data_IF_318082053672
#
_entry.id   IF_318082053672
#
_cell.length_a   1.000
_cell.length_b   1.000
_cell.length_c   1.000
_cell.angle_alpha   90.00
_cell.angle_beta   90.00
_cell.angle_gamma   90.00
#
_symmetry.space_group_name_H-M   'P 1'
#
loop_
_entity.id
_entity.type
_entity.pdbx_description
1 polymer ?
#
# COMPACT_ATOMS: atom_id res chain seq x y z
N UNK A 1 2.13 7.18 -18.99
CA UNK A 1 1.79 8.52 -19.05
C UNK A 1 2.72 9.21 -17.71
N UNK A 2 3.11 9.91 -17.47
CA UNK A 2 3.50 10.79 -16.47
C UNK A 2 2.45 11.12 -15.36
N UNK A 3 1.18 11.95 -16.06
CA UNK A 3 -0.02 12.72 -15.59
C UNK A 3 -0.39 11.79 -14.46
N UNK A 4 -0.75 10.99 -14.33
CA UNK A 4 -1.57 10.08 -13.27
C UNK A 4 -0.66 9.98 -11.90
N UNK A 5 0.55 9.39 -11.91
CA UNK A 5 1.51 9.14 -10.66
C UNK A 5 1.97 10.23 -10.39
N UNK A 6 2.06 11.41 -11.13
CA UNK A 6 2.47 13.38 -10.81
C UNK A 6 1.21 13.61 -9.82
N UNK A 7 0.14 13.35 -10.52
CA UNK A 7 -1.60 13.60 -9.66
C UNK A 7 -1.38 13.28 -8.45
N UNK A 8 -0.96 11.53 -8.21
CA UNK A 8 -0.77 10.98 -6.82
C UNK A 8 0.18 11.41 -6.10
N UNK A 9 1.44 11.60 -6.36
CA UNK A 9 2.84 12.17 -5.69
C UNK A 9 1.85 13.58 -5.00
N UNK A 10 1.70 14.39 -5.99
CA UNK A 10 0.99 15.84 -5.05
C UNK A 10 -0.21 15.35 -4.49
N UNK A 11 -0.99 14.70 -4.63
CA UNK A 11 -2.24 14.30 -4.01
C UNK A 11 -1.56 13.67 -2.40
N UNK A 12 -0.82 12.78 -2.46
CA UNK A 12 0.43 13.06 -1.14
C UNK A 12 0.99 14.02 -0.31
N UNK A 13 0.65 14.80 -0.71
CA UNK A 13 1.53 16.39 -0.33
C UNK A 13 2.86 16.45 -1.33
N UNK A 14 3.23 15.80 -2.06
CA UNK A 14 4.66 15.59 -2.32
C UNK A 14 4.67 17.29 -3.44
N UNK A 15 5.85 18.11 -2.85
CA UNK A 15 6.32 19.08 -3.56
C UNK A 15 7.75 18.91 -4.33
N UNK A 16 7.81 20.55 -4.76
CA UNK A 16 9.33 20.64 -5.86
C UNK A 16 10.49 20.45 -4.33
N UNK A 17 10.51 20.97 -3.36
CA UNK A 17 10.94 21.24 -2.57
C UNK A 17 11.63 19.19 -1.48
N UNK A 18 10.62 18.49 -2.26
CA UNK A 18 10.98 17.29 -1.43
C UNK A 18 12.50 16.58 -2.24
N UNK A 19 12.67 15.99 -1.08
CA UNK A 19 13.79 14.80 -1.41
C UNK A 19 12.76 13.20 -1.63
N UNK A 20 12.86 12.78 -2.13
CA UNK A 20 12.17 11.36 -2.57
C UNK A 20 12.94 10.22 -3.01
N UNK A 21 13.39 9.24 -1.86
CA UNK A 21 13.71 8.27 -1.69
C UNK A 21 12.86 7.15 -2.07
N UNK A 22 13.05 6.30 -3.31
CA UNK A 22 12.76 5.39 -3.89
C UNK A 22 13.48 4.11 -3.68
N UNK A 23 12.30 3.00 -2.75
CA UNK A 23 12.78 2.07 -2.16
C UNK A 23 11.98 0.79 -2.93
N UNK A 24 11.66 1.03 -4.63
CA UNK A 24 11.40 -0.22 -5.17
C UNK A 24 12.24 -0.26 -6.13
N UNK A 25 12.53 -1.86 -6.67
CA UNK A 25 13.55 -2.26 -7.81
C UNK A 25 12.90 -1.23 -8.88
N UNK A 26 14.56 -0.93 -9.56
CA UNK A 26 13.99 -0.58 -10.99
C UNK A 26 14.19 -1.63 -12.06
N UNK A 27 14.74 -2.46 -11.56
CA UNK A 27 14.49 -4.03 -12.87
C UNK A 27 12.78 -3.85 -13.73
N UNK A 28 12.45 -4.99 -13.67
CA UNK A 28 11.11 -5.32 -14.26
C UNK A 28 9.96 -5.01 -13.27
N UNK A 29 9.64 -4.30 -12.52
CA UNK A 29 8.74 -3.75 -11.57
C UNK A 29 8.32 -2.49 -11.49
N UNK A 30 6.89 -2.15 -11.78
CA UNK A 30 6.58 -0.94 -12.97
C UNK A 30 6.77 0.14 -11.79
N UNK A 31 6.51 -0.02 -10.76
CA UNK A 31 6.40 0.83 -9.12
C UNK A 31 7.16 1.97 -9.26
N UNK A 32 8.36 1.24 -9.14
CA UNK A 32 9.27 2.51 -9.30
C UNK A 32 9.85 3.37 -10.49
N UNK A 33 9.79 3.13 -11.59
CA UNK A 33 9.71 3.64 -13.10
C UNK A 33 8.44 5.02 -12.39
N UNK A 34 7.16 4.06 -12.26
CA UNK A 34 6.28 5.42 -12.64
C UNK A 34 6.24 6.37 -11.53
N UNK A 35 6.10 6.32 -10.38
CA UNK A 35 6.81 6.73 -9.25
C UNK A 35 7.61 7.84 -9.51
N UNK A 36 9.11 7.35 -9.69
CA UNK A 36 9.75 8.23 -10.26
C UNK A 36 9.46 9.34 -11.02
N UNK A 37 9.23 9.13 -12.39
CA UNK A 37 8.59 10.12 -13.14
C UNK A 37 7.59 10.90 -12.80
N UNK A 38 6.46 10.34 -11.85
CA UNK A 38 5.47 11.19 -11.13
C UNK A 38 6.11 12.10 -10.50
N UNK A 39 7.14 11.93 -9.39
CA UNK A 39 8.00 12.64 -8.41
C UNK A 39 8.60 13.98 -9.34
N UNK A 40 9.74 13.38 -9.95
CA UNK A 40 10.12 13.83 -11.06
C UNK A 40 9.24 15.16 -12.00
N UNK A 41 7.76 14.80 -12.08
CA UNK A 41 7.14 15.89 -12.79
C UNK A 41 6.74 16.88 -11.49
N UNK A 42 6.41 16.29 -10.76
CA UNK A 42 6.25 17.41 -9.47
C UNK A 42 7.33 18.12 -9.03
N UNK A 43 8.59 18.27 -9.29
CA UNK A 43 9.74 18.55 -9.51
C UNK A 43 10.93 18.38 -8.21
N UNK A 44 10.65 17.52 -7.47
CA UNK A 44 10.81 16.23 -6.50
C UNK A 44 12.38 15.99 -6.66
N UNK A 45 13.45 16.24 -5.87
CA UNK A 45 14.42 15.62 -6.06
C UNK A 45 14.91 13.94 -5.93
N UNK A 46 15.26 13.42 -6.86
CA UNK A 46 15.21 11.74 -6.48
C UNK A 46 16.13 11.21 -6.40
N UNK A 47 15.89 10.13 -5.30
CA UNK A 47 16.81 9.71 -4.65
C UNK A 47 17.02 8.07 -5.10
N UNK A 48 17.35 7.64 -6.25
CA UNK A 48 16.41 6.08 -6.96
C UNK A 48 17.62 4.87 -6.32
N UNK A 49 17.51 4.52 -4.79
CA UNK A 49 18.20 3.62 -4.05
C UNK A 49 17.84 2.15 -4.43
N UNK A 50 16.74 2.32 -4.93
CA UNK A 50 16.51 0.62 -5.42
C UNK A 50 15.96 -0.05 -4.01
N UNK A 51 16.29 -1.28 -4.11
CA UNK A 51 15.46 -2.55 -3.07
C UNK A 51 16.70 -2.95 -2.53
N UNK A 52 17.02 -2.99 -1.20
CA UNK A 52 17.90 -4.10 -0.20
C UNK A 52 19.04 -3.35 0.71
N UNK A 53 19.82 -3.37 0.98
CA UNK A 53 20.61 -3.22 1.78
C UNK A 53 20.39 -2.00 2.77
N UNK A 54 19.38 -2.35 3.98
CA UNK A 54 18.39 -0.95 4.58
C UNK A 54 19.66 0.05 5.33
N UNK A 55 20.79 -0.34 5.85
CA UNK A 55 21.55 0.37 6.21
C UNK A 55 21.73 1.32 5.37
N UNK A 56 22.42 0.66 4.39
CA UNK A 56 22.68 1.92 2.76
C UNK A 56 21.48 2.36 3.13
N UNK A 57 20.12 2.16 2.79
CA UNK A 57 18.87 3.03 3.06
C UNK A 57 18.89 4.49 3.85
N UNK A 58 19.03 3.76 5.26
CA UNK A 58 19.20 4.89 5.95
C UNK A 58 20.24 5.79 6.18
N UNK A 59 21.59 4.94 5.74
CA UNK A 59 22.40 6.31 5.03
C UNK A 59 21.73 7.14 4.55
N UNK A 60 21.72 7.19 3.20
CA UNK A 60 21.05 7.76 2.07
C UNK A 60 19.79 8.59 2.39
N UNK A 61 18.90 8.17 3.30
CA UNK A 61 18.07 9.15 4.04
C UNK A 61 18.86 10.27 5.52
N UNK A 62 19.93 10.10 5.81
CA UNK A 62 20.31 10.51 6.44
C UNK A 62 20.85 11.67 5.57
N UNK A 63 22.38 11.53 4.66
CA UNK A 63 23.21 12.14 3.94
C UNK A 63 22.44 13.40 2.99
N UNK A 64 21.06 12.89 2.35
CA UNK A 64 20.05 13.26 1.00
C UNK A 64 19.01 13.95 1.89
N UNK A 65 18.48 13.78 3.47
CA UNK A 65 17.98 14.91 3.97
C UNK A 65 16.62 14.19 2.85
N UNK A 66 16.40 13.09 3.53
CA UNK A 66 15.07 12.58 2.54
C UNK A 66 13.90 13.10 3.61
N UNK A 67 12.83 14.19 2.35
CA UNK A 67 11.65 14.12 3.13
C UNK A 67 10.57 13.51 2.50
N UNK A 68 10.74 12.81 1.63
CA UNK A 68 9.79 11.57 1.21
C UNK A 68 10.23 10.36 0.88
N UNK A 69 9.61 9.37 1.12
CA UNK A 69 9.50 7.86 1.41
C UNK A 69 8.53 7.16 0.44
N UNK A 70 9.20 6.66 -1.02
CA UNK A 70 8.61 5.44 -1.20
C UNK A 70 8.58 4.27 -0.90
N UNK A 71 7.71 3.19 -0.74
CA UNK A 71 8.58 2.01 -0.51
C UNK A 71 6.94 1.46 -0.09
N UNK A 72 7.20 -0.47 0.19
CA UNK A 72 6.02 -0.81 0.84
C UNK A 72 5.31 -0.71 1.99
N UNK A 73 4.56 -0.96 2.44
CA UNK A 73 4.30 -0.76 4.00
C UNK A 73 5.07 -1.93 5.31
N UNK A 74 5.11 -2.63 5.34
CA UNK A 74 6.15 -4.14 5.80
C UNK A 74 7.63 -3.38 5.26
N UNK A 75 8.24 -3.01 4.80
CA UNK A 75 9.65 -2.24 4.31
C UNK A 75 9.72 -0.90 4.59
N UNK A 76 8.84 -0.09 5.19
CA UNK A 76 8.47 1.17 5.61
C UNK A 76 8.90 0.21 7.48
N UNK A 77 8.39 -0.50 8.09
CA UNK A 77 8.63 -0.79 9.20
C UNK A 77 9.63 -1.22 9.32
N UNK A 78 10.31 -2.68 8.00
CA UNK A 78 11.27 -3.11 8.44
C UNK A 78 13.00 -2.13 8.24
N UNK A 79 12.57 -0.76 8.02
CA UNK A 79 13.49 0.48 7.04
C UNK A 79 13.65 0.96 9.68
N UNK A 80 12.20 1.04 10.04
CA UNK A 80 12.40 1.43 11.02
C UNK A 80 12.69 0.49 12.22
N UNK A 81 12.99 -0.58 11.92
CA UNK A 81 13.66 -2.01 12.97
C UNK A 81 14.79 -1.72 12.79
N UNK A 82 15.67 -1.44 11.47
CA UNK A 82 16.78 -1.52 11.20
C UNK A 82 17.52 0.09 11.72
N UNK A 83 16.94 0.85 11.43
CA UNK A 83 17.07 2.13 12.46
C UNK A 83 17.42 2.16 13.94
N UNK A 84 16.39 1.54 14.78
CA UNK A 84 16.49 1.30 15.97
C UNK A 84 18.01 0.52 16.28
N UNK A 85 17.67 -0.41 15.67
CA UNK A 85 18.87 -1.54 15.86
C UNK A 85 20.19 -0.81 15.83
N UNK A 86 20.56 0.54 15.22
CA UNK A 86 21.94 1.21 14.89
C UNK A 86 21.47 2.69 16.15
N UNK A 87 20.37 2.21 16.44
CA UNK A 87 19.94 3.64 17.66
C UNK A 87 20.01 5.28 16.81
N UNK A 88 19.06 4.71 15.71
CA UNK A 88 18.29 5.91 14.66
C UNK A 88 17.04 5.65 15.61
N UNK A 89 16.89 7.32 15.27
CA UNK A 89 15.26 7.37 16.12
C UNK A 89 14.97 8.59 14.52
N UNK A 90 13.49 7.89 14.00
CA UNK A 90 13.34 8.27 12.65
C UNK A 90 12.69 9.53 12.43
N UNK A 91 12.08 10.04 13.83
CA UNK A 91 11.56 10.95 14.16
C UNK A 91 12.08 12.37 14.36
N UNK A 92 13.55 11.53 14.79
CA UNK A 92 14.69 13.04 15.48
C UNK A 92 15.37 13.32 14.38
N UNK A 93 16.35 12.04 13.77
CA UNK A 93 16.87 12.14 13.31
C UNK A 93 17.27 12.12 11.72
N UNK A 94 15.95 11.54 11.07
CA UNK A 94 15.64 11.62 9.69
C UNK A 94 14.45 12.94 9.49
N UNK A 95 14.71 13.12 8.16
CA UNK A 95 13.44 14.41 7.78
C UNK A 95 12.12 13.78 7.26
N UNK A 96 11.81 12.00 6.62
CA UNK A 96 10.89 11.56 6.23
C UNK A 96 9.39 12.68 6.79
N UNK A 97 8.57 13.38 6.04
CA UNK A 97 7.19 13.85 6.42
C UNK A 97 6.54 13.06 5.93
N UNK A 98 6.86 12.74 4.40
CA UNK A 98 5.68 12.08 3.79
C UNK A 98 5.62 10.21 3.31
N UNK A 99 4.98 9.37 3.48
CA UNK A 99 5.23 7.94 3.04
C UNK A 99 3.81 7.81 1.87
N UNK A 100 4.79 7.08 0.63
CA UNK A 100 3.74 6.74 0.05
C UNK A 100 4.66 5.86 0.06
N UNK A 101 3.04 4.70 0.06
CA UNK A 101 3.13 3.28 0.26
C UNK A 101 2.34 2.36 -0.38
N UNK A 102 2.50 1.52 -0.82
CA UNK A 102 1.90 0.49 -2.05
C UNK A 102 2.15 -0.81 -2.35
N UNK A 103 1.80 -1.48 -3.22
CA UNK A 103 2.31 -2.75 -3.43
C UNK A 103 1.74 -4.05 -2.65
N UNK A 104 1.67 -3.54 -1.24
CA UNK A 104 1.24 -4.27 -0.44
C UNK A 104 -0.30 -3.34 0.05
N UNK A 105 -1.15 -4.71 0.67
CA UNK A 105 -2.19 -4.32 1.71
C UNK A 105 -1.74 -3.80 2.67
N UNK A 106 -2.33 -2.48 3.37
CA UNK A 106 -1.52 -1.37 4.67
C UNK A 106 -2.86 -1.65 5.31
N UNK A 107 -3.28 -2.28 6.32
CA UNK A 107 -4.67 -2.17 7.64
C UNK A 107 -4.39 -0.67 8.43
N UNK A 108 -5.50 -0.64 9.04
CA UNK A 108 -5.19 1.16 9.71
C UNK A 108 -4.47 0.43 10.84
N UNK A 109 -4.04 -1.04 11.18
CA UNK A 109 -3.30 -1.15 12.55
C UNK A 109 -1.84 -1.06 12.31
N UNK A 110 -1.32 -1.34 11.34
CA UNK A 110 -0.38 -1.26 10.41
C UNK A 110 -0.05 0.43 10.49
N UNK A 111 -1.19 1.21 9.33
CA UNK A 111 -0.89 2.33 9.66
C UNK A 111 -0.69 3.22 11.38
N UNK A 112 -1.06 2.84 12.17
CA UNK A 112 -0.80 3.34 13.17
C UNK A 112 0.61 2.66 13.85
N UNK A 113 0.81 1.62 13.39
CA UNK A 113 2.02 1.47 13.99
C UNK A 113 3.32 2.17 13.18
N UNK A 114 2.89 2.63 11.99
CA UNK A 114 3.79 3.85 10.93
C UNK A 114 3.89 4.90 11.72
N UNK A 115 2.85 5.45 12.25
CA UNK A 115 2.93 6.56 13.02
C UNK A 115 3.50 6.81 14.49
N UNK A 116 3.40 5.77 14.86
CA UNK A 116 4.29 5.13 16.18
C UNK A 116 5.54 5.39 16.28
N UNK A 117 6.34 5.03 14.79
CA UNK A 117 8.00 5.02 14.53
C UNK A 117 7.92 5.97 13.50
N UNK A 118 7.32 6.51 12.71
CA UNK A 118 7.58 7.97 11.75
C UNK A 118 7.08 9.25 12.00
N UNK A 119 6.54 8.77 12.88
CA UNK A 119 5.41 10.32 13.91
C UNK A 119 4.18 10.80 13.78
N UNK A 120 3.53 10.74 14.17
CA UNK A 120 1.90 11.40 14.29
C UNK A 120 1.39 12.20 13.32
N UNK A 121 2.58 13.15 13.09
CA UNK A 121 2.70 14.18 11.97
C UNK A 121 2.82 13.45 10.66
N UNK A 122 3.16 12.50 10.46
CA UNK A 122 3.94 11.44 9.07
C UNK A 122 2.46 11.79 8.30
N UNK A 123 2.40 12.58 7.18
CA UNK A 123 1.23 11.97 6.08
C UNK A 123 2.15 10.32 5.48
N UNK A 124 1.23 9.48 6.05
CA UNK A 124 0.75 7.84 5.39
C UNK A 124 0.23 7.51 4.52
N UNK A 125 0.52 7.93 3.13
CA UNK A 125 -0.56 7.93 1.95
C UNK A 125 -0.39 6.05 1.32
N UNK A 126 -1.12 5.58 0.83
CA UNK A 126 -1.57 4.01 0.34
C UNK A 126 -1.79 4.49 -1.27
N UNK A 127 -1.18 3.60 -2.00
CA UNK A 127 -1.55 3.98 -3.34
C UNK A 127 -1.67 2.48 -3.90
N UNK A 128 -2.45 2.24 -4.71
CA UNK A 128 -2.76 1.40 -5.50
C UNK A 128 -2.51 1.36 -7.16
N UNK A 129 -1.99 0.21 -7.41
CA UNK A 129 -1.60 -0.03 -8.49
C UNK A 129 -1.03 -1.08 -9.25
N UNK A 130 -1.21 -2.15 -10.42
CA UNK A 130 -0.69 -2.71 -10.84
C UNK A 130 0.19 -3.05 -12.12
N UNK A 131 0.65 -3.91 -12.63
CA UNK A 131 1.89 -3.94 -14.00
C UNK A 131 0.59 -3.75 -15.44
N UNK A 132 -0.58 -4.59 -15.38
CA UNK A 132 -1.66 -4.82 -16.04
C UNK A 132 -2.10 -3.51 -16.42
N UNK A 133 -2.65 -2.73 -15.61
CA UNK A 133 -3.00 -1.37 -15.58
C UNK A 133 -1.72 0.21 -15.20
N UNK A 134 -0.70 -0.29 -15.90
CA UNK A 134 0.19 0.47 -15.99
C UNK A 134 0.85 0.90 -15.37
N UNK A 135 0.90 0.56 -14.30
CA UNK A 135 1.64 0.77 -12.88
C UNK A 135 1.16 1.20 -11.14
N UNK A 136 1.60 2.28 -10.83
CA UNK A 136 1.15 2.81 -9.62
C UNK A 136 0.25 3.87 -10.21
N UNK A 137 -0.74 4.36 -9.26
CA UNK A 137 -1.10 5.44 -9.36
C UNK A 137 -2.76 5.12 -10.11
N UNK A 138 -3.19 3.87 -10.40
CA UNK A 138 -4.20 3.87 -10.69
C UNK A 138 -5.67 4.73 -9.78
N UNK A 139 -5.43 4.24 -8.76
CA UNK A 139 -5.69 5.09 -7.30
C UNK A 139 -4.50 5.71 -6.34
N UNK A 140 -5.07 6.59 -5.37
CA UNK A 140 -4.15 6.79 -4.58
C UNK A 140 -5.08 8.02 -3.24
N UNK A 141 -4.77 7.79 -2.40
CA UNK A 141 -5.21 8.22 -0.89
C UNK A 141 -4.38 9.90 -1.37
N UNK A 142 -5.00 10.83 -0.77
CA UNK A 142 -4.73 12.53 -0.16
C UNK A 142 -4.64 12.22 1.04
N UNK A 143 -4.23 13.65 1.51
CA UNK A 143 -3.87 14.27 2.67
C UNK A 143 -4.75 14.04 3.53
N UNK A 144 -5.98 13.92 3.46
CA UNK A 144 -7.12 13.32 4.36
C UNK A 144 -7.50 12.01 4.18
N UNK A 145 -6.56 11.03 4.40
CA UNK A 145 -7.07 9.46 4.19
C UNK A 145 -8.21 9.39 4.74
N UNK A 146 -9.18 9.21 3.25
CA UNK A 146 -10.88 9.35 3.23
C UNK A 146 -11.20 8.89 2.34
N UNK A 147 -9.90 7.34 1.61
CA UNK A 147 -9.80 6.92 0.35
C UNK A 147 -9.51 6.92 -0.61
N UNK A 148 -8.78 6.06 -1.65
CA UNK A 148 -8.11 6.78 -2.77
C UNK A 148 -8.67 6.64 -3.78
N UNK A 149 -8.52 8.20 -4.42
CA UNK A 149 -8.63 8.83 -5.63
C UNK A 149 -8.42 8.17 -6.63
N UNK A 150 -9.52 7.51 -7.58
CA UNK A 150 -9.20 6.83 -8.92
C UNK A 150 -9.17 8.42 -9.99
N UNK A 151 -8.53 8.01 -11.07
CA UNK A 151 -7.46 8.68 -12.10
C UNK A 151 -8.45 8.54 -13.24
N UNK A 152 -10.05 8.53 -13.18
CA UNK A 152 -11.04 8.50 -13.77
C UNK A 152 -10.84 9.10 -15.27
N UNK A 153 -9.62 9.59 -15.56
CA UNK A 153 -9.07 10.38 -17.22
C UNK A 153 -8.19 9.02 -17.67
N UNK A 154 -8.17 8.31 -17.16
CA UNK A 154 -7.33 6.92 -17.42
C UNK A 154 -7.72 5.43 -17.03
N UNK A 155 -9.00 5.40 -16.34
CA UNK A 155 -9.39 4.49 -15.91
C UNK A 155 -11.60 4.53 -15.19
N UNK A 156 -12.12 3.34 -15.82
CA UNK A 156 -13.22 3.67 -15.28
C UNK A 156 -13.25 2.38 -14.60
N UNK A 157 -13.20 2.44 -12.80
CA UNK A 157 -13.67 1.70 -12.14
C UNK A 157 -14.97 1.16 -11.99
N UNK A 158 -15.42 -0.06 -12.11
CA UNK A 158 -16.66 -0.48 -11.71
C UNK A 158 -16.43 -1.61 -10.06
N UNK A 159 -17.16 -1.68 -9.56
CA UNK A 159 -17.33 -3.11 -8.51
C UNK A 159 -18.52 -4.26 -8.95
N UNK A 160 -18.20 -5.13 -8.62
CA UNK A 160 -18.73 -6.48 -8.90
C UNK A 160 -19.32 -7.42 -8.02
N UNK A 161 -20.26 -8.22 -7.90
CA UNK A 161 -20.25 -9.22 -7.21
C UNK A 161 -19.34 -10.27 -7.81
N UNK A 162 -18.71 -11.11 -7.00
CA UNK A 162 -17.44 -12.12 -7.81
C UNK A 162 -18.17 -13.05 -8.20
N UNK A 163 -19.56 -13.64 -7.60
CA UNK A 163 -20.13 -14.86 -8.82
C UNK A 163 -20.61 -14.43 -9.50
N UNK A 164 -21.51 -13.73 -9.37
CA UNK A 164 -22.59 -13.20 -10.19
C UNK A 164 -22.00 -12.64 -11.87
N UNK A 165 -21.09 -11.58 -11.42
CA UNK A 165 -20.46 -10.43 -12.31
C UNK A 165 -20.90 -9.32 -12.74
N UNK A 166 -21.93 -9.38 -11.82
CA UNK A 166 -23.14 -8.10 -11.95
C UNK A 166 -22.02 -6.87 -11.01
N UNK A 167 -22.76 -5.62 -11.65
CA UNK A 167 -22.09 -4.65 -11.16
C UNK A 167 -22.93 -4.13 -9.92
N UNK A 168 -22.18 -4.13 -8.77
CA UNK A 168 -22.82 -3.61 -7.61
C UNK A 168 -23.49 -1.94 -7.42
N UNK A 169 -24.37 -2.23 -6.73
CA UNK A 169 -24.98 -0.76 -6.07
C UNK A 169 -23.18 0.64 -5.50
N UNK A 170 -23.74 1.87 -6.18
CA UNK A 170 -22.81 2.74 -5.21
C UNK A 170 -22.23 1.76 -3.21
N UNK A 171 -21.36 2.29 -3.03
CA UNK A 171 -21.24 1.93 -1.62
C UNK A 171 -21.49 0.40 -1.05
N UNK A 172 -21.44 -0.23 -2.12
CA UNK A 172 -21.48 -1.92 -1.69
C UNK A 172 -19.99 -2.48 -1.85
N UNK A 173 -19.92 -3.42 -1.30
CA UNK A 173 -18.38 -3.88 -1.04
C UNK A 173 -18.43 -5.27 -2.04
N UNK A 174 -17.44 -5.51 -3.31
CA UNK A 174 -17.40 -6.22 -3.96
C UNK A 174 -16.01 -5.86 -4.86
N UNK A 175 -15.83 -7.35 -5.87
CA UNK A 175 -14.53 -7.21 -6.88
C UNK A 175 -14.64 -5.79 -7.94
N UNK A 176 -12.99 -5.82 -7.30
CA UNK A 176 -12.94 -4.21 -8.13
C UNK A 176 -12.51 -4.78 -9.86
N UNK A 177 -13.04 -3.97 -11.09
CA UNK A 177 -13.29 -4.59 -11.80
C UNK A 177 -12.64 -2.87 -12.60
N UNK A 178 -11.75 -2.99 -13.44
CA UNK A 178 -10.99 -1.40 -13.90
C UNK A 178 -10.74 -1.92 -15.28
N UNK A 179 -11.62 -0.61 -16.23
CA UNK A 179 -11.27 -0.42 -18.14
C UNK A 179 -10.54 0.32 -17.76
N UNK A 180 -9.29 0.21 -18.93
CA UNK A 180 -8.02 0.96 -19.18
C UNK A 180 -8.45 2.10 -20.50
N UNK A 181 -8.93 3.27 -20.72
CA UNK A 181 -9.33 3.99 -21.90
C UNK A 181 -8.22 4.84 -22.16
N UNK A 182 -6.88 4.79 -21.83
CA UNK A 182 -6.02 5.24 -22.40
C UNK A 182 -4.56 4.26 -22.88
N UNK A 183 -4.32 3.19 -22.80
CA UNK A 183 -3.57 2.10 -22.70
C UNK A 183 -3.74 1.10 -24.26
N UNK A 184 -3.20 1.81 -24.82
CA UNK A 184 -2.75 1.77 -26.67
C UNK A 184 -2.48 -0.39 -26.31
N UNK A 185 -1.48 -0.78 -25.57
CA UNK A 185 -0.71 -1.42 -25.84
C UNK A 185 -1.34 -2.50 -24.86
N UNK A 186 -2.29 -3.86 -25.44
CA UNK A 186 -2.97 -4.30 -24.17
C UNK A 186 -4.28 -3.93 -23.37
N UNK A 187 -4.98 -3.03 -24.13
CA UNK A 187 -6.13 -2.12 -23.73
C UNK A 187 -6.75 -3.51 -23.06
N UNK A 188 -7.22 -3.36 -21.74
CA UNK A 188 -7.90 -3.86 -20.84
C UNK A 188 -8.92 -3.16 -21.29
N UNK A 189 -10.25 -4.41 -21.42
CA UNK A 189 -11.74 -3.37 -21.01
C UNK A 189 -12.75 -4.50 -19.97
N UNK A 190 -13.25 -4.04 -18.97
CA UNK A 190 -13.48 -5.02 -17.46
C UNK A 190 -12.73 -5.98 -17.22
N UNK A 191 -11.24 -5.31 -17.04
CA UNK A 191 -10.38 -6.34 -16.07
C UNK A 191 -10.59 -6.23 -14.83
N UNK A 192 -10.85 -7.66 -14.34
CA UNK A 192 -11.55 -8.44 -13.10
C UNK A 192 -10.23 -8.12 -12.46
N UNK A 193 -9.81 -7.52 -11.21
CA UNK A 193 -8.58 -7.39 -10.15
C UNK A 193 -8.22 -8.35 -9.15
N UNK A 194 -9.56 -9.14 -8.86
CA UNK A 194 -9.31 -9.71 -7.55
C UNK A 194 -9.42 -9.02 -6.73
N UNK A 195 -9.35 -7.94 -6.48
CA UNK A 195 -9.32 -7.51 -5.16
C UNK A 195 -10.36 -6.99 -4.64
N UNK A 196 -11.05 -6.93 -3.29
CA UNK A 196 -12.09 -6.52 -2.64
C UNK A 196 -12.02 -5.30 -2.47
N UNK A 197 -13.06 -4.82 -2.79
CA UNK A 197 -13.01 -2.50 -2.41
C UNK A 197 -14.48 -2.47 -2.78
N UNK A 198 -15.02 -1.05 -2.21
CA UNK A 198 -15.90 -0.34 -2.76
C UNK A 198 -15.52 1.07 -2.99
N UNK A 199 -16.78 1.59 -4.43
CA UNK A 199 -16.62 2.68 -4.81
C UNK A 199 -17.47 3.83 -4.01
N UNK A 200 -16.65 4.80 -3.68
CA UNK A 200 -17.03 5.82 -3.07
C UNK A 200 -17.25 7.87 -3.26
N UNK A 201 -18.60 7.73 -3.48
CA UNK A 201 -19.24 8.90 -4.72
C UNK A 201 -19.37 10.45 -3.57
N UNK A 202 -19.45 10.18 -2.55
CA UNK A 202 -19.42 11.55 -1.21
C UNK A 202 -18.40 12.55 -1.58
N UNK A 203 -18.00 13.61 -1.46
CA UNK A 203 -17.39 14.51 -1.84
C UNK A 203 -15.95 14.41 -0.66
N UNK A 204 -14.74 14.78 -1.18
CA UNK A 204 -13.74 14.58 -0.21
C UNK A 204 -13.21 15.93 -0.04
N UNK A 205 -13.19 16.11 1.27
CA UNK A 205 -12.64 17.58 2.11
C UNK A 205 -11.14 18.00 1.35
N UNK A 206 -10.57 17.32 0.75
CA UNK A 206 -9.13 17.88 -0.37
C UNK A 206 -10.17 18.70 -1.52
N UNK A 207 -11.03 18.77 -1.64
CA UNK A 207 -11.76 18.97 -2.85
C UNK A 207 -11.59 18.73 -4.55
N UNK A 208 -10.82 17.25 -3.99
CA UNK A 208 -11.06 16.62 -5.84
C UNK A 208 -12.57 15.75 -5.44
N UNK A 209 -13.11 15.91 -7.06
CA UNK A 209 -14.30 15.34 -7.40
C UNK A 209 -14.13 14.18 -7.96
N UNK A 210 -12.54 13.34 -8.13
CA UNK A 210 -12.54 12.19 -8.15
C UNK A 210 -13.26 10.79 -7.68
N UNK A 211 -14.13 9.81 -8.59
CA UNK A 211 -14.52 9.20 -7.11
C UNK A 211 -13.31 8.43 -6.72
N UNK A 212 -13.98 8.09 -5.14
CA UNK A 212 -12.65 7.23 -4.75
C UNK A 212 -13.04 5.82 -4.39
N UNK A 213 -12.23 5.18 -4.23
CA UNK A 213 -12.34 3.59 -3.44
C UNK A 213 -11.52 3.52 -2.54
N UNK A 214 -12.05 2.68 -1.42
CA UNK A 214 -12.03 2.40 -0.29
C UNK A 214 -10.66 1.41 -0.01
N UNK A 215 -10.02 1.57 0.65
CA UNK A 215 -8.49 0.64 0.90
C UNK A 215 -8.85 -0.59 0.98
N UNK A 216 -8.25 -1.59 0.20
CA UNK A 216 -8.18 -3.05 0.07
C UNK A 216 -8.88 -3.29 1.15
N UNK A 217 -9.75 -4.74 1.36
CA UNK A 217 -10.15 -5.64 2.02
C UNK A 217 -9.35 -7.21 2.26
N UNK A 218 -9.13 -7.54 1.06
CA UNK A 218 -8.59 -8.17 0.50
C UNK A 218 -8.61 -8.85 -0.80
N UNK A 219 -8.25 -9.84 -1.44
CA UNK A 219 -8.55 -10.75 -2.79
C UNK A 219 -9.44 -11.77 -2.67
N UNK A 220 -9.98 -12.13 -3.68
CA UNK A 220 -10.91 -13.28 -3.57
C UNK A 220 -10.40 -14.56 -4.08
N UNK A 221 -8.97 -14.49 -4.57
CA UNK A 221 -8.79 -15.64 -5.03
C UNK A 221 -7.22 -15.86 -3.73
N UNK A 222 -7.21 -15.20 -2.96
CA UNK A 222 -6.31 -15.06 -1.51
C UNK A 222 -7.41 -15.76 -0.67
N UNK A 223 -8.81 -15.73 -0.33
CA UNK A 223 -9.43 -16.25 0.70
C UNK A 223 -9.35 -17.48 0.82
N UNK A 224 -9.35 -17.95 2.22
CA UNK A 224 -9.26 -19.01 2.73
C UNK A 224 -10.74 -19.56 3.03
N UNK A 225 -11.39 -20.62 2.40
CA UNK A 225 -12.56 -21.52 3.27
C UNK A 225 -12.59 -21.98 3.94
N UNK A 226 -12.20 -21.87 5.39
CA UNK A 226 -12.27 -22.67 6.16
C UNK A 226 -13.84 -23.06 7.36
N UNK A 227 -14.00 -24.16 7.22
CA UNK A 227 -15.29 -24.66 7.50
C UNK A 227 -16.05 -24.18 7.07
N UNK A 228 -16.33 -23.40 5.89
CA UNK A 228 -17.51 -22.91 5.40
C UNK A 228 -17.34 -21.72 5.82
N UNK A 229 -16.56 -20.77 6.36
CA UNK A 229 -16.52 -19.38 6.82
C UNK A 229 -15.19 -19.02 5.98
N UNK A 230 -15.56 -17.89 5.77
CA UNK A 230 -14.58 -17.28 4.27
C UNK A 230 -13.35 -16.29 5.26
N UNK A 231 -12.17 -16.66 5.58
CA UNK A 231 -10.99 -15.90 6.14
C UNK A 231 -10.25 -15.12 5.03
N UNK A 232 -10.01 -14.16 5.30
CA UNK A 232 -9.33 -13.06 4.39
C UNK A 232 -7.65 -13.31 5.05
N UNK A 233 -6.41 -13.29 4.49
CA UNK A 233 -4.63 -13.26 5.78
C UNK A 233 -4.77 -11.71 6.29
N UNK A 234 -5.89 -10.84 5.68
CA UNK A 234 -5.65 -9.64 6.49
C UNK A 234 -6.15 -9.38 7.39
N UNK A 235 -7.44 -10.25 7.38
CA UNK A 235 -8.04 -10.09 8.80
C UNK A 235 -7.04 -10.91 9.96
N UNK A 236 -6.59 -11.89 9.42
CA UNK A 236 -5.99 -12.66 10.61
C UNK A 236 -4.16 -11.51 10.75
N UNK A 237 -3.85 -10.75 10.04
CA UNK A 237 -3.15 -9.70 10.36
C UNK A 237 -3.35 -8.85 11.27
N UNK A 238 -4.38 -7.84 11.01
CA UNK A 238 -5.42 -7.08 11.50
C UNK A 238 -5.01 -7.71 13.51
N UNK A 239 -5.60 -8.75 13.35
CA UNK A 239 -5.53 -9.20 14.96
C UNK A 239 -3.84 -9.04 15.50
N UNK A 240 -2.87 -9.91 14.75
CA UNK A 240 -1.47 -10.29 15.14
C UNK A 240 -0.87 -9.22 15.50
N UNK A 241 -1.27 -7.89 14.62
CA UNK A 241 -0.38 -7.03 15.17
C UNK A 241 -1.01 -6.00 15.93
N UNK A 242 -2.18 -5.88 16.70
CA UNK A 242 -2.74 -5.78 17.73
C UNK A 242 -2.05 -6.48 18.86
N UNK A 243 -1.67 -7.60 19.01
CA UNK A 243 -0.82 -8.37 20.25
C UNK A 243 0.25 -8.64 20.41
N UNK A 244 0.27 -8.25 21.60
CA UNK A 244 1.72 -7.62 22.36
C UNK A 244 2.57 -8.68 21.99
N UNK A 245 3.66 -8.78 21.86
CA UNK A 245 4.93 -9.35 21.68
C UNK A 245 4.96 -10.51 20.77
N UNK A 246 4.10 -10.02 19.92
CA UNK A 246 4.24 -10.91 18.20
C UNK A 246 4.75 -10.17 17.22
N UNK A 247 6.26 -10.76 16.60
CA UNK A 247 6.54 -10.00 15.60
C UNK A 247 5.74 -10.08 14.48
N UNK A 248 6.80 -8.97 13.58
CA UNK A 248 5.83 -8.52 12.27
C UNK A 248 5.54 -9.92 10.88
N UNK A 249 6.11 -10.90 11.48
CA UNK A 249 6.29 -12.60 10.36
C UNK A 249 5.62 -13.30 10.84
N UNK A 250 4.65 -14.03 9.58
CA UNK A 250 3.82 -15.07 10.46
C UNK A 250 3.58 -15.70 9.29
N UNK A 251 2.94 -17.19 9.41
CA UNK A 251 2.94 -17.88 8.19
C UNK A 251 1.58 -19.10 8.59
N UNK A 252 0.51 -18.96 7.70
CA UNK A 252 -0.60 -19.12 7.31
C UNK A 252 -0.63 -20.70 7.20
N UNK A 253 -1.10 -21.66 7.92
CA UNK A 253 -0.84 -23.03 7.10
C UNK A 253 -2.53 -23.66 7.26
N UNK A 254 -2.66 -24.31 6.02
CA UNK A 254 -3.99 -24.64 6.11
C UNK A 254 -3.47 -26.40 5.58
N UNK A 255 -4.68 -26.99 6.35
CA UNK A 255 -4.33 -28.53 6.68
C UNK A 255 -5.74 -29.33 6.53
N UNK A 256 -6.14 -30.18 5.45
CA UNK A 256 -7.13 -31.36 5.89
C UNK A 256 -7.24 -32.33 6.90
N UNK A 257 -7.55 -32.69 7.57
CA UNK A 257 -7.29 -33.72 8.58
C UNK A 257 -8.79 -34.55 8.56
N UNK A 258 -8.97 -35.86 8.46
CA UNK A 258 -10.50 -36.04 8.94
C UNK A 258 -11.58 -35.30 8.01
N UNK A 259 -11.59 -35.09 7.15
CA UNK A 259 -12.56 -34.23 6.59
C UNK A 259 -12.87 -33.02 6.94
N UNK A 260 -11.74 -32.09 7.84
CA UNK A 260 -12.12 -31.02 8.07
C UNK A 260 -10.53 -29.93 8.21
N UNK A 261 -10.91 -28.81 7.67
CA UNK A 261 -9.87 -27.85 7.55
C UNK A 261 -9.50 -27.15 8.83
N UNK A 262 -7.95 -27.50 9.15
CA UNK A 262 -7.45 -26.84 10.25
C UNK A 262 -6.95 -25.75 9.77
N UNK A 263 -6.74 -24.39 10.82
CA UNK A 263 -6.10 -23.42 10.58
C UNK A 263 -5.26 -22.98 11.82
N UNK A 264 -3.89 -23.22 10.93
CA UNK A 264 -2.43 -22.68 11.55
C UNK A 264 -2.16 -21.17 11.41
N UNK A 265 -2.01 -20.72 12.43
CA UNK A 265 -0.79 -19.62 12.29
C UNK A 265 0.50 -19.50 13.09
N UNK A 266 1.54 -19.35 12.56
CA UNK A 266 2.72 -19.50 12.92
C UNK A 266 3.25 -18.26 13.48
N UNK A 267 3.84 -17.74 14.38
CA UNK A 267 3.98 -16.29 14.17
C UNK A 267 5.52 -16.02 15.02
N UNK A 268 5.82 -15.20 14.94
CA UNK A 268 7.43 -14.70 15.41
C UNK A 268 7.43 -14.24 16.74
N UNK A 269 7.50 -14.30 17.59
CA UNK A 269 7.78 -14.09 19.33
C UNK A 269 8.78 -12.94 19.32
N UNK A 270 9.07 -12.21 19.59
CA UNK A 270 9.84 -10.88 20.11
C UNK A 270 10.62 -11.58 21.06
N UNK A 271 12.02 -11.44 21.16
CA UNK A 271 13.20 -12.10 22.03
C UNK A 271 13.05 -12.12 23.69
N UNK A 272 11.91 -11.23 24.00
CA UNK A 272 12.75 -10.79 25.02
C UNK A 272 11.20 -11.69 25.80
N UNK A 273 10.14 -12.36 25.25
CA UNK A 273 9.20 -13.25 25.39
C UNK A 273 9.63 -15.16 25.77
N UNK A 274 10.70 -14.87 25.36
CA UNK A 274 11.21 -16.48 25.40
C UNK A 274 12.07 -16.83 26.65
N UNK A 275 12.29 -16.23 27.28
CA UNK A 275 12.70 -16.22 28.51
C UNK A 275 12.24 -16.30 30.06
N UNK A 276 10.54 -16.33 29.86
CA UNK A 276 9.86 -16.67 30.80
C UNK A 276 9.19 -17.79 30.57
#
# INVERSE_FOLDING_TARGET
>A
DRRFPCRLAAAAGAKEEDVAQICFGYGMFTGALGLHKGLEKVGAAIVPSSTGNTEKQLMYMKDFETTLLVATPSYAMRIAEVAKDLGIDPKKDLKVKTLVLGSELMTEAMRSELHKVWGEDACITQNYGMSELMGPGVSGECQELCGMHVNEDHFIPEVIDPKTGQVLPPGEKGELVVTCITKEALPLIRYRTRDITRLMYDACPCGRTTVRMENLSGRTDDMLKIRGVNVFPSQIEEVLIKTQGIGPNYEILVERKNHSDILTIKVEVEAEQMMD
#
